data_IF_314395011612
#
_entry.id   IF_314395011612
#
_cell.length_a   1.000
_cell.length_b   1.000
_cell.length_c   1.000
_cell.angle_alpha   90.00
_cell.angle_beta   90.00
_cell.angle_gamma   90.00
#
_symmetry.space_group_name_H-M   'P 1'
#
loop_
_entity.id
_entity.type
_entity.pdbx_description
1 polymer ?
#
# COMPACT_ATOMS: atom_id res chain seq x y z
N UNK A 1 -0.12 -14.65 -22.64
CA UNK A 1 1.46 -14.51 -21.91
C UNK A 1 1.66 -15.53 -21.71
N UNK A 2 2.79 -15.94 -21.52
CA UNK A 2 3.43 -16.98 -20.78
C UNK A 2 4.24 -16.82 -19.52
N UNK A 3 4.44 -16.93 -18.57
CA UNK A 3 5.41 -16.88 -17.06
C UNK A 3 6.16 -17.43 -16.90
N UNK A 4 7.11 -16.95 -17.62
CA UNK A 4 8.56 -17.85 -18.20
C UNK A 4 9.40 -17.86 -16.79
N UNK A 5 9.69 -16.46 -16.08
CA UNK A 5 10.08 -16.33 -14.72
C UNK A 5 9.52 -15.53 -13.41
N UNK A 6 9.82 -15.74 -12.46
CA UNK A 6 9.23 -14.82 -11.48
C UNK A 6 10.58 -14.94 -10.28
N UNK A 7 11.10 -13.70 -10.30
CA UNK A 7 12.04 -13.44 -9.41
C UNK A 7 11.60 -12.66 -8.02
N UNK A 8 12.02 -12.76 -6.68
CA UNK A 8 11.16 -12.24 -5.44
C UNK A 8 12.29 -11.57 -4.98
N UNK A 9 12.35 -10.31 -4.99
CA UNK A 9 13.01 -9.61 -4.00
C UNK A 9 12.85 -8.88 -2.43
N UNK A 10 13.46 -9.04 -1.65
CA UNK A 10 13.27 -8.34 -0.01
C UNK A 10 14.27 -6.95 -0.11
N UNK A 11 13.54 -5.60 -0.33
CA UNK A 11 14.60 -4.72 -0.31
C UNK A 11 13.64 -4.05 0.88
N UNK A 12 14.71 -2.64 1.62
CA UNK A 12 14.82 -2.16 3.08
C UNK A 12 15.03 -0.97 2.46
N UNK A 13 14.19 -0.14 2.88
CA UNK A 13 14.05 1.78 2.72
C UNK A 13 13.87 2.24 3.88
N UNK A 14 15.09 3.22 4.53
CA UNK A 14 14.36 4.18 5.71
C UNK A 14 13.92 5.42 5.04
N UNK A 15 12.54 5.49 5.94
CA UNK A 15 12.13 6.52 5.90
C UNK A 15 12.38 7.74 5.95
N UNK A 16 11.95 9.05 5.47
CA UNK A 16 12.88 10.36 5.35
C UNK A 16 12.38 10.60 7.25
N UNK A 17 11.21 10.31 7.40
CA UNK A 17 10.75 10.37 8.33
C UNK A 17 9.99 9.44 9.30
N UNK A 18 9.94 9.29 10.89
CA UNK A 18 8.75 8.03 11.12
C UNK A 18 7.89 8.19 10.85
N UNK A 19 6.64 7.12 10.39
CA UNK A 19 5.55 7.09 10.37
C UNK A 19 4.81 6.53 11.55
N UNK A 20 4.28 6.87 12.57
CA UNK A 20 3.65 6.27 13.49
C UNK A 20 1.70 6.42 13.28
N UNK A 21 1.33 5.27 13.53
CA UNK A 21 -0.11 5.05 13.29
C UNK A 21 -0.28 4.33 14.50
N UNK A 22 -1.29 3.68 14.93
CA UNK A 22 -2.20 3.55 16.15
C UNK A 22 -1.51 2.13 16.66
N UNK A 23 -0.82 1.58 15.87
CA UNK A 23 -0.19 -0.24 15.89
C UNK A 23 1.47 -0.12 16.22
N UNK A 24 1.90 1.47 16.12
CA UNK A 24 3.28 1.34 16.11
C UNK A 24 4.19 2.52 15.24
N UNK A 25 5.33 2.92 15.49
CA UNK A 25 5.84 3.46 15.08
C UNK A 25 6.85 2.85 13.87
N UNK A 26 7.06 3.44 12.42
CA UNK A 26 7.67 2.69 11.42
C UNK A 26 8.99 3.59 11.30
N UNK A 27 10.11 2.91 11.11
CA UNK A 27 10.75 3.89 9.98
C UNK A 27 11.96 3.29 9.23
N UNK A 28 11.61 2.26 8.73
CA UNK A 28 11.98 1.65 7.79
C UNK A 28 11.21 0.90 6.88
N UNK A 29 11.07 0.91 5.65
CA UNK A 29 10.01 -0.15 4.92
C UNK A 29 10.77 -1.26 4.35
N UNK A 30 10.24 -2.40 5.02
CA UNK A 30 10.62 -3.90 4.37
C UNK A 30 9.58 -4.06 3.27
N UNK A 31 10.02 -4.46 2.09
CA UNK A 31 9.22 -4.69 0.68
C UNK A 31 9.74 -5.64 0.18
N UNK A 32 8.62 -6.45 -0.28
CA UNK A 32 8.63 -7.62 -1.24
C UNK A 32 8.41 -7.33 -2.60
N UNK A 33 9.43 -7.69 -3.47
CA UNK A 33 9.25 -6.89 -5.08
C UNK A 33 8.94 -8.40 -5.83
N UNK A 34 8.00 -8.31 -7.04
CA UNK A 34 7.96 -9.75 -7.82
C UNK A 34 8.13 -9.26 -9.01
N UNK A 35 9.21 -9.25 -10.37
CA UNK A 35 9.40 -9.23 -11.56
C UNK A 35 9.22 -10.77 -11.87
N UNK A 36 7.75 -10.56 -13.17
CA UNK A 36 7.50 -11.55 -13.70
C UNK A 36 8.19 -11.26 -15.25
N UNK A 37 8.62 -12.41 -16.04
CA UNK A 37 9.48 -12.29 -17.74
C UNK A 37 8.25 -12.98 -17.87
N UNK A 38 7.88 -12.61 -19.41
CA UNK A 38 7.72 -13.70 -20.39
C UNK A 38 8.75 -14.28 -20.87
N UNK A 39 8.48 -15.12 -22.10
CA UNK A 39 9.41 -15.84 -23.22
C UNK A 39 10.37 -14.98 -23.69
N UNK A 40 9.42 -13.41 -24.25
CA UNK A 40 10.39 -12.68 -24.85
C UNK A 40 11.07 -12.03 -24.50
N UNK A 41 11.23 -12.44 -22.65
CA UNK A 41 11.74 -11.22 -21.95
C UNK A 41 11.78 -10.16 -21.53
N UNK A 42 10.55 -9.63 -21.43
CA UNK A 42 9.98 -8.40 -21.47
C UNK A 42 9.13 -8.67 -19.87
N UNK A 43 9.34 -7.65 -18.93
CA UNK A 43 9.55 -7.75 -17.28
C UNK A 43 8.40 -6.56 -16.79
N UNK A 44 7.45 -7.17 -15.93
CA UNK A 44 6.27 -6.41 -14.86
C UNK A 44 6.63 -6.56 -13.39
N UNK A 45 6.70 -5.52 -13.01
CA UNK A 45 6.72 -5.67 -11.47
C UNK A 45 5.93 -5.12 -10.53
N UNK A 46 5.87 -6.37 -9.46
CA UNK A 46 4.55 -5.70 -8.31
C UNK A 46 5.27 -5.63 -7.10
N UNK A 47 4.64 -5.11 -6.13
CA UNK A 47 5.06 -4.62 -4.53
C UNK A 47 4.03 -5.62 -3.59
N UNK A 48 4.49 -6.38 -2.81
CA UNK A 48 3.47 -6.92 -1.57
C UNK A 48 3.37 -6.41 -0.97
N UNK A 49 2.10 -5.61 -0.12
CA UNK A 49 1.91 -4.40 0.50
C UNK A 49 1.92 -4.63 1.86
N UNK A 50 2.52 -5.80 2.38
CA UNK A 50 2.32 -6.97 3.40
C UNK A 50 3.53 -5.56 4.45
N UNK A 51 3.81 -5.67 5.70
CA UNK A 51 4.32 -4.78 6.55
C UNK A 51 4.99 -5.67 7.40
N UNK A 52 5.72 -4.96 7.96
CA UNK A 52 7.22 -5.22 9.09
C UNK A 52 6.62 -6.11 9.98
N UNK A 53 5.43 -6.46 10.47
CA UNK A 53 4.97 -7.55 11.23
C UNK A 53 3.02 -7.41 11.17
N UNK A 54 2.02 -8.03 11.67
CA UNK A 54 0.80 -8.44 11.56
C UNK A 54 -0.02 -7.33 12.24
N UNK A 55 0.17 -6.38 12.47
CA UNK A 55 -0.02 -5.65 13.42
C UNK A 55 -1.22 -4.33 12.63
N UNK A 56 -1.38 -4.69 10.97
CA UNK A 56 -2.02 -3.81 10.13
C UNK A 56 -3.13 -4.79 9.85
N UNK A 57 -2.87 -6.24 9.32
CA UNK A 57 -3.53 -6.90 8.88
C UNK A 57 -2.90 -8.77 9.35
N UNK A 58 -3.83 -9.43 9.13
CA UNK A 58 -3.00 -11.03 9.72
C UNK A 58 -1.85 -11.44 8.25
N UNK A 59 -1.60 -10.63 7.60
CA UNK A 59 0.16 -10.45 6.68
C UNK A 59 0.65 -9.72 6.70
N UNK A 60 1.91 -9.95 6.55
CA UNK A 60 3.31 -9.29 6.93
C UNK A 60 4.46 -10.23 6.06
N UNK A 61 5.50 -9.32 6.28
CA UNK A 61 6.27 -9.65 5.07
C UNK A 61 6.88 -10.82 5.35
N UNK A 62 7.60 -11.67 5.79
CA UNK A 62 8.28 -12.91 6.22
C UNK A 62 7.13 -13.89 5.85
N UNK A 63 6.01 -13.67 6.10
CA UNK A 63 4.62 -14.58 5.82
C UNK A 63 4.00 -14.50 4.53
N UNK A 64 4.20 -13.67 4.13
CA UNK A 64 4.09 -13.13 2.35
C UNK A 64 5.05 -13.77 1.81
N UNK A 65 5.88 -13.98 2.11
CA UNK A 65 7.43 -14.36 1.17
C UNK A 65 7.49 -16.01 1.31
N UNK A 66 7.25 -16.29 2.15
CA UNK A 66 6.69 -17.88 2.22
C UNK A 66 5.88 -18.22 1.47
N UNK A 67 4.76 -17.63 1.39
CA UNK A 67 3.33 -17.83 0.73
C UNK A 67 3.87 -17.79 -0.68
N UNK A 68 4.65 -16.69 -1.22
CA UNK A 68 4.94 -16.76 -2.46
C UNK A 68 5.80 -17.89 -2.97
N UNK A 69 6.88 -17.68 -1.65
CA UNK A 69 7.80 -18.84 -2.62
C UNK A 69 7.57 -20.14 -2.49
N UNK A 70 6.63 -20.82 -1.56
CA UNK A 70 6.05 -21.77 -1.21
C UNK A 70 5.00 -22.65 -2.36
N UNK A 71 4.44 -21.66 -2.52
CA UNK A 71 2.83 -21.93 -3.11
C UNK A 71 2.70 -21.33 -4.68
N UNK A 72 2.49 -20.02 -4.45
CA UNK A 72 1.89 -18.82 -5.67
C UNK A 72 3.02 -18.98 -6.67
N UNK A 73 4.60 -18.55 -6.52
CA UNK A 73 5.18 -19.00 -7.66
C UNK A 73 4.98 -20.13 -8.54
N UNK A 74 5.00 -21.16 -7.95
CA UNK A 74 5.03 -22.65 -8.36
C UNK A 74 3.84 -22.47 -9.12
N UNK A 75 2.37 -22.12 -8.59
CA UNK A 75 1.31 -22.26 -8.97
C UNK A 75 1.34 -21.51 -10.21
N UNK A 76 1.55 -19.98 -10.81
CA UNK A 76 1.61 -19.10 -11.58
C UNK A 76 3.24 -19.37 -12.74
N UNK A 77 4.52 -19.79 -12.29
CA UNK A 77 5.50 -20.41 -13.17
C UNK A 77 5.46 -21.46 -13.95
N UNK A 78 5.24 -20.73 -15.30
CA UNK A 78 5.31 -21.37 -16.85
C UNK A 78 3.75 -21.94 -17.18
N UNK A 79 3.14 -21.11 -16.35
CA UNK A 79 1.91 -21.19 -17.10
C UNK A 79 1.53 -20.20 -17.85
N UNK A 80 0.34 -20.17 -19.08
CA UNK A 80 -0.09 -19.45 -19.80
C UNK A 80 -1.54 -19.00 -19.46
N UNK A 81 -0.91 -17.48 -19.96
CA UNK A 81 -2.85 -16.68 -19.71
C UNK A 81 -3.17 -15.75 -20.69
N UNK A 82 -4.76 -15.64 -20.96
CA UNK A 82 -4.90 -15.17 -21.92
C UNK A 82 -4.77 -13.73 -21.50
N UNK A 83 -5.28 -13.40 -20.21
CA UNK A 83 -5.32 -12.11 -20.00
C UNK A 83 -4.59 -12.09 -18.39
N UNK A 84 -4.02 -10.46 -18.13
CA UNK A 84 -3.41 -10.76 -16.06
C UNK A 84 -4.53 -10.96 -15.43
N UNK A 85 -5.57 -10.60 -15.58
CA UNK A 85 -7.03 -10.77 -14.87
C UNK A 85 -7.00 -12.27 -14.51
N UNK A 86 -6.64 -13.42 -15.28
CA UNK A 86 -6.81 -14.93 -15.10
C UNK A 86 -5.66 -15.34 -14.27
N UNK A 87 -4.26 -14.84 -13.56
CA UNK A 87 -3.48 -15.27 -13.10
C UNK A 87 -3.78 -15.23 -11.73
N UNK A 88 -4.91 -14.39 -11.51
CA UNK A 88 -5.87 -15.31 -9.78
C UNK A 88 -6.63 -15.66 -9.43
N UNK A 89 -6.95 -16.71 -10.87
CA UNK A 89 -7.82 -18.11 -10.70
C UNK A 89 -6.68 -18.97 -10.23
N UNK A 90 -5.57 -18.84 -10.80
CA UNK A 90 -4.22 -19.62 -10.29
C UNK A 90 -4.03 -19.81 -9.61
N UNK A 91 -4.39 -18.95 -8.36
CA UNK A 91 -4.05 -18.77 -7.06
C UNK A 91 -5.26 -18.83 -6.23
N UNK A 92 -6.54 -18.93 -6.86
CA UNK A 92 -7.51 -18.99 -5.51
C UNK A 92 -7.69 -20.33 -4.65
N UNK A 93 -6.36 -21.62 -4.89
CA UNK A 93 -6.95 -22.68 -4.10
C UNK A 93 -6.23 -22.22 -2.86
N UNK A 94 -5.18 -21.09 -2.72
CA UNK A 94 -4.43 -20.45 -1.13
C UNK A 94 -5.62 -19.75 -0.57
N UNK A 95 -5.79 -20.17 0.64
CA UNK A 95 -6.93 -19.01 0.86
C UNK A 95 -6.25 -17.79 2.01
N UNK A 96 -7.03 -16.94 1.58
CA UNK A 96 -6.48 -15.31 2.60
C UNK A 96 -5.14 -14.57 1.39
N UNK A 97 -4.33 -14.41 2.28
CA UNK A 97 -2.99 -13.98 1.48
C UNK A 97 -2.94 -13.10 0.33
N UNK A 98 -4.06 -12.30 0.14
CA UNK A 98 -4.32 -11.11 -0.78
C UNK A 98 -2.86 -10.24 -1.25
N UNK A 99 -2.38 -9.60 -0.14
CA UNK A 99 -1.32 -8.90 -0.42
C UNK A 99 -0.30 -9.68 -0.88
N UNK A 100 0.42 -10.97 -1.00
CA UNK A 100 1.35 -12.18 -1.29
C UNK A 100 0.77 -11.96 -2.84
N UNK A 101 -0.78 -12.41 -2.76
CA UNK A 101 -1.42 -12.70 -4.15
C UNK A 101 -1.33 -11.53 -5.60
N UNK A 102 -1.35 -10.17 -4.89
CA UNK A 102 -1.54 -8.98 -5.30
C UNK A 102 -0.07 -8.76 -6.22
N UNK A 103 0.75 -8.85 -5.50
CA UNK A 103 2.33 -9.31 -5.90
C UNK A 103 2.77 -9.78 -7.44
N UNK A 104 2.05 -10.76 -7.26
CA UNK A 104 2.35 -11.54 -8.64
C UNK A 104 1.04 -11.18 -9.86
N UNK A 105 -0.14 -10.65 -9.39
CA UNK A 105 -0.93 -10.19 -10.12
C UNK A 105 -0.57 -8.81 -10.53
N UNK A 106 -0.35 -7.92 -9.75
CA UNK A 106 0.14 -6.64 -9.98
C UNK A 106 1.43 -6.50 -11.60
N UNK A 107 2.29 -7.64 -10.94
CA UNK A 107 3.39 -7.84 -11.92
C UNK A 107 3.22 -8.41 -13.50
N UNK A 108 1.88 -9.00 -13.41
CA UNK A 108 1.21 -9.61 -14.35
C UNK A 108 0.27 -8.53 -15.21
N UNK A 109 0.11 -7.42 -13.96
CA UNK A 109 -0.86 -6.61 -15.29
C UNK A 109 0.10 -5.40 -15.57
N UNK A 110 1.58 -4.96 -14.81
CA UNK A 110 2.34 -4.44 -15.19
C UNK A 110 3.29 -4.72 -16.38
N UNK A 111 3.65 -6.28 -17.11
CA UNK A 111 4.06 -6.93 -17.62
C UNK A 111 3.00 -6.84 -19.60
N UNK A 112 1.80 -7.23 -18.91
CA UNK A 112 0.74 -6.55 -20.08
C UNK A 112 0.51 -5.27 -20.41
N UNK A 113 0.68 -4.37 -20.24
CA UNK A 113 0.60 -3.03 -19.78
C UNK A 113 1.78 -2.50 -20.54
N UNK A 114 3.24 -3.17 -20.56
CA UNK A 114 4.04 -2.62 -21.06
C UNK A 114 4.26 -3.31 -22.37
N UNK A 115 3.91 -4.66 -22.56
CA UNK A 115 3.82 -5.74 -23.69
C UNK A 115 2.97 -4.76 -24.99
N UNK A 116 1.78 -4.39 -24.32
CA UNK A 116 1.16 -3.62 -25.40
C UNK A 116 1.42 -2.14 -25.47
N UNK A 117 2.48 -1.89 -24.83
CA UNK A 117 2.53 0.05 -24.88
C UNK A 117 1.53 0.68 -24.73
N UNK A 118 0.24 0.27 -23.69
CA UNK A 118 -0.19 0.63 -23.18
C UNK A 118 -0.26 1.29 -21.46
N UNK A 119 0.02 2.83 -21.20
CA UNK A 119 -0.35 2.74 -19.61
C UNK A 119 -1.11 2.05 -18.59
N UNK A 120 -0.68 1.54 -18.02
CA UNK A 120 -1.42 0.73 -17.09
C UNK A 120 -3.02 0.94 -16.95
N UNK A 121 -2.93 2.01 -16.48
CA UNK A 121 -4.29 3.47 -15.91
C UNK A 121 -5.57 3.31 -17.02
N UNK A 122 -5.11 3.48 -18.25
CA UNK A 122 -5.59 3.00 -19.54
C UNK A 122 -6.19 1.71 -19.71
N UNK A 123 -5.56 0.54 -19.35
CA UNK A 123 -5.97 -0.89 -19.57
C UNK A 123 -6.95 -1.10 -17.69
N UNK A 124 -7.05 -0.17 -17.22
CA UNK A 124 -7.59 -0.47 -15.95
C UNK A 124 -8.79 0.52 -16.14
N UNK A 125 -9.15 1.48 -17.54
CA UNK A 125 -10.12 1.87 -17.83
C UNK A 125 -10.02 3.42 -16.97
N UNK A 126 -9.12 4.08 -16.59
CA UNK A 126 -8.98 5.48 -15.92
C UNK A 126 -9.19 6.91 -17.13
N UNK A 127 -9.97 7.58 -16.31
CA UNK A 127 -10.05 8.57 -17.83
C UNK A 127 -9.31 9.54 -18.02
N UNK A 128 -8.75 9.81 -16.45
CA UNK A 128 -7.79 11.29 -16.35
C UNK A 128 -6.50 10.98 -16.21
N UNK A 129 -5.45 11.97 -16.77
CA UNK A 129 -4.26 11.82 -16.56
C UNK A 129 -3.48 12.44 -15.28
N UNK A 130 -4.34 13.23 -14.57
CA UNK A 130 -3.66 13.84 -13.36
C UNK A 130 -4.95 13.27 -12.25
N UNK A 131 -4.73 13.15 -11.03
CA UNK A 131 -5.44 13.21 -9.43
C UNK A 131 -5.08 14.20 -8.63
N UNK A 132 -5.92 14.39 -8.27
CA UNK A 132 -5.78 15.42 -6.63
C UNK A 132 -5.36 14.49 -5.56
N UNK A 133 -3.92 14.44 -5.36
CA UNK A 133 -3.45 13.83 -3.89
C UNK A 133 -3.94 14.71 -2.69
N UNK A 134 -4.00 13.70 -1.63
CA UNK A 134 -3.99 13.88 -0.38
C UNK A 134 -2.66 13.02 0.14
N UNK A 135 -2.39 13.43 1.56
CA UNK A 135 -1.41 12.94 3.07
C UNK A 135 -1.86 12.49 3.58
N UNK A 136 -1.30 11.35 4.43
CA UNK A 136 -1.72 11.04 5.41
C UNK A 136 -0.22 11.34 6.26
N UNK A 137 -0.47 11.87 7.56
CA UNK A 137 0.12 12.47 8.30
C UNK A 137 0.41 11.17 9.78
N UNK A 138 1.03 10.48 10.16
CA UNK A 138 0.99 9.79 11.55
C UNK A 138 0.99 10.65 12.27
N UNK A 139 0.85 9.62 13.85
CA UNK A 139 0.93 10.77 15.12
C UNK A 139 2.56 11.04 15.04
N UNK A 140 2.38 12.32 15.94
CA UNK A 140 3.66 12.99 16.38
C UNK A 140 3.94 12.76 17.59
N UNK A 141 5.30 13.69 18.02
CA UNK A 141 5.46 13.39 19.50
C UNK A 141 4.53 14.62 19.92
N UNK A 142 3.97 15.57 19.47
CA UNK A 142 3.28 16.77 20.05
C UNK A 142 2.43 17.49 19.29
N UNK A 143 1.41 18.05 19.16
CA UNK A 143 0.25 18.68 18.56
C UNK A 143 0.95 19.69 17.77
N UNK A 144 2.06 20.29 18.32
CA UNK A 144 2.91 22.20 17.20
C UNK A 144 3.46 20.89 16.42
N UNK A 145 4.08 19.74 16.30
CA UNK A 145 4.78 19.49 15.78
C UNK A 145 3.89 18.46 14.44
N UNK A 146 2.88 18.32 14.68
CA UNK A 146 1.57 17.90 13.96
C UNK A 146 1.22 19.40 12.81
N UNK A 147 0.90 20.09 13.68
CA UNK A 147 0.35 21.44 13.23
C UNK A 147 1.29 21.78 12.01
N UNK A 148 2.64 21.89 12.46
CA UNK A 148 3.90 22.52 11.40
C UNK A 148 3.64 21.91 10.40
N UNK A 149 3.72 20.25 10.35
CA UNK A 149 3.66 19.66 9.32
C UNK A 149 2.41 19.59 8.49
N UNK A 150 1.67 19.87 8.76
CA UNK A 150 -0.03 19.66 7.91
C UNK A 150 0.73 21.26 7.18
N UNK A 151 1.19 22.42 8.01
CA UNK A 151 1.35 23.58 7.13
C UNK A 151 2.24 23.38 6.08
N UNK A 152 2.96 22.65 6.20
CA UNK A 152 4.24 22.23 5.22
C UNK A 152 3.41 21.41 4.08
N UNK A 153 2.92 20.68 3.90
CA UNK A 153 2.15 19.59 3.16
C UNK A 153 0.89 20.55 2.48
N UNK A 154 0.15 21.08 3.64
CA UNK A 154 -0.23 22.23 2.65
C UNK A 154 -0.01 23.15 1.74
N UNK A 155 1.27 23.77 1.82
CA UNK A 155 1.87 24.76 0.78
C UNK A 155 2.71 23.36 -0.02
N UNK A 156 3.19 22.84 0.35
CA UNK A 156 3.51 21.65 -0.81
C UNK A 156 2.39 20.97 -1.77
N UNK A 157 0.91 21.81 -1.41
CA UNK A 157 -0.42 21.72 -2.70
C UNK A 157 -0.99 20.41 -2.28
N UNK A 158 -1.12 19.97 -1.30
CA UNK A 158 -1.89 18.79 -0.65
C UNK A 158 -3.86 18.64 -0.90
N UNK A 159 -4.39 18.19 -1.68
CA UNK A 159 -5.44 18.71 -1.64
C UNK A 159 -6.17 18.04 -0.54
N UNK A 160 -5.65 17.42 0.57
CA UNK A 160 -6.36 16.67 1.43
C UNK A 160 -5.02 16.20 3.00
N UNK A 161 -5.89 16.15 3.80
CA UNK A 161 -5.36 16.03 4.81
C UNK A 161 -6.24 14.80 5.77
N UNK A 162 -5.01 14.14 5.92
CA UNK A 162 -5.80 12.68 6.56
C UNK A 162 -4.78 13.09 8.00
N UNK A 163 -5.10 12.55 9.26
CA UNK A 163 -4.17 12.29 10.16
C UNK A 163 -4.46 11.01 11.10
N UNK A 164 -3.43 10.87 11.54
CA UNK A 164 -3.91 9.14 12.07
C UNK A 164 -4.46 9.67 13.44
N UNK A 165 -5.06 8.58 14.39
CA UNK A 165 -5.39 8.85 15.63
C UNK A 165 -4.83 7.76 16.13
N UNK A 166 -5.74 7.40 17.64
CA UNK A 166 -5.84 6.82 18.46
C UNK A 166 -6.18 7.40 19.90
N UNK A 167 -6.65 6.32 21.05
CA UNK A 167 -7.00 6.69 22.04
C UNK A 167 -6.78 7.88 23.09
N UNK A 168 -6.58 9.17 23.61
CA UNK A 168 -5.35 10.40 23.77
C UNK A 168 -4.72 11.22 22.31
N UNK A 169 -5.58 10.79 21.68
CA UNK A 169 -4.76 11.18 20.55
C UNK A 169 -5.75 11.86 18.91
N UNK A 170 -6.72 12.46 19.78
CA UNK A 170 -8.00 12.35 18.75
C UNK A 170 -8.85 13.54 18.94
N UNK A 171 -10.07 13.63 19.30
CA UNK A 171 -10.82 14.81 19.45
C UNK A 171 -10.02 16.14 19.37
N UNK A 172 -9.54 16.17 21.19
CA UNK A 172 -8.61 17.73 21.25
C UNK A 172 -7.61 17.84 19.99
N UNK A 173 -6.78 16.96 19.20
CA UNK A 173 -6.10 17.15 18.36
C UNK A 173 -6.48 17.66 17.33
N UNK A 174 -7.76 16.51 17.05
CA UNK A 174 -8.75 17.66 15.42
C UNK A 174 -9.26 18.85 15.93
N UNK A 175 -9.99 18.87 17.31
CA UNK A 175 -9.94 20.49 17.14
C UNK A 175 -8.77 21.53 17.38
N UNK A 176 -7.58 21.09 17.63
CA UNK A 176 -6.53 22.43 16.99
C UNK A 176 -6.35 22.18 15.56
N UNK A 177 -6.03 20.85 14.82
CA UNK A 177 -6.18 20.94 13.86
C UNK A 177 -7.10 22.00 13.14
N UNK A 178 -8.44 21.43 13.02
CA UNK A 178 -9.50 22.63 12.57
C UNK A 178 -9.11 23.98 13.00
N UNK A 179 -9.18 24.44 13.82
CA UNK A 179 -8.89 25.44 14.61
C UNK A 179 -7.69 26.62 13.64
N UNK A 180 -6.50 25.81 13.40
CA UNK A 180 -5.37 25.75 12.83
C UNK A 180 -5.91 26.06 11.15
N UNK A 181 -6.43 25.17 10.82
CA UNK A 181 -6.88 25.08 9.61
C UNK A 181 -8.40 24.91 9.02
N UNK A 182 -8.91 26.22 9.38
CA UNK A 182 -10.15 26.26 8.59
C UNK A 182 -11.11 25.49 7.89
N UNK A 183 -10.50 25.58 6.80
CA UNK A 183 -11.12 24.70 5.51
C UNK A 183 -10.17 24.16 4.59
N UNK A 184 -9.20 23.42 5.54
CA UNK A 184 -8.65 21.94 4.74
C UNK A 184 -9.64 20.91 4.83
N UNK A 185 -9.78 20.18 3.39
CA UNK A 185 -10.56 18.69 3.60
C UNK A 185 -9.76 18.01 4.01
N UNK A 186 -10.46 17.40 5.73
CA UNK A 186 -9.56 16.95 6.89
C UNK A 186 -10.40 15.38 6.39
N UNK A 187 -9.51 14.24 7.06
CA UNK A 187 -10.56 13.08 7.69
C UNK A 187 -9.25 12.60 8.76
N UNK A 188 -9.91 11.66 9.39
CA UNK A 188 -8.98 10.69 10.31
C UNK A 188 -9.03 9.61 10.44
N UNK A 189 -7.85 8.44 10.64
CA UNK A 189 -7.62 7.38 10.83
C UNK A 189 -7.59 6.67 11.80
N UNK A 190 -8.06 5.97 13.04
CA UNK A 190 -8.01 5.22 13.82
C UNK A 190 -6.87 3.67 13.33
N UNK A 191 -7.20 3.24 12.11
CA UNK A 191 -6.55 1.87 12.33
C UNK A 191 -7.11 0.80 13.05
N UNK A 192 -8.62 0.89 13.10
CA UNK A 192 -9.39 -0.12 14.46
C UNK A 192 -8.66 0.13 15.78
N UNK A 193 -8.19 1.26 16.22
CA UNK A 193 -8.26 1.50 17.87
C UNK A 193 -9.11 1.68 18.72
N UNK A 194 -10.36 1.84 18.43
CA UNK A 194 -11.41 1.83 18.96
C UNK A 194 -12.35 0.75 18.95
N UNK A 195 -13.00 1.00 19.92
CA UNK A 195 -14.31 0.08 20.28
C UNK A 195 -15.59 0.69 19.99
N UNK A 196 -16.50 -0.13 20.20
CA UNK A 196 -18.58 0.79 20.89
C UNK A 196 -17.97 1.07 21.73
N UNK A 197 -17.53 1.04 22.82
CA UNK A 197 -17.78 1.75 24.16
C UNK A 197 -16.95 2.97 23.49
N UNK A 198 -16.05 3.53 22.98
CA UNK A 198 -15.40 4.61 22.82
C UNK A 198 -16.33 5.42 21.64
N UNK A 199 -17.61 5.12 21.41
CA UNK A 199 -18.68 5.87 20.72
C UNK A 199 -18.83 7.07 21.27
N UNK A 200 -18.76 7.80 22.66
CA UNK A 200 -19.05 8.59 23.23
C UNK A 200 -17.87 9.79 23.10
N UNK A 201 -16.91 9.48 22.15
CA UNK A 201 -15.46 10.24 21.92
C UNK A 201 -16.01 11.68 21.22
#
# INVERSE_FOLDING_TARGET
MKIASIELREIRLPLVHFFETSFGRTTERVIVLACVRDEDGAEGWGECTAGEGPFYSEEWYEGAWQVLKTYLVPMTLGRIVGSPAEIFDLMKPVRGNRMAKAAIETACWDLAARGSGQPLWKMLGGTRAEIECGVSIGIQDSPEILLEKIGREVAAGYRRIKIKIKPGWDQSIVARVRASFPDIRLMVDANSAYTVDDAPL
#
